data_IF_264441186409
#
_entry.id   IF_264441186409
#
_cell.length_a   1.000
_cell.length_b   1.000
_cell.length_c   1.000
_cell.angle_alpha   90.00
_cell.angle_beta   90.00
_cell.angle_gamma   90.00
#
_symmetry.space_group_name_H-M   'P 1'
#
loop_
_entity.id
_entity.type
_entity.pdbx_description
1 polymer ?
#
# COMPACT_ATOMS: atom_id res chain seq x y z
N UNK A 1 -26.61 -8.91 -21.97
CA UNK A 1 -26.60 -8.97 -20.49
C UNK A 1 -25.20 -9.53 -20.22
N UNK A 2 -24.97 -10.56 -21.03
CA UNK A 2 -23.01 -11.08 -20.73
C UNK A 2 -22.03 -10.08 -21.13
N UNK A 3 -22.28 -8.74 -21.98
CA UNK A 3 -21.54 -8.12 -22.39
C UNK A 3 -21.87 -6.78 -21.21
N UNK A 4 -22.73 -6.39 -20.46
CA UNK A 4 -22.34 -5.13 -19.67
C UNK A 4 -21.79 -6.06 -18.53
N UNK A 5 -21.88 -7.39 -18.25
CA UNK A 5 -20.74 -7.79 -16.60
C UNK A 5 -19.90 -7.66 -17.48
N UNK A 6 -19.17 -8.27 -18.84
CA UNK A 6 -17.55 -7.99 -19.02
C UNK A 6 -17.08 -6.66 -18.90
N UNK A 7 -18.06 -5.62 -19.33
CA UNK A 7 -17.87 -4.18 -19.25
C UNK A 7 -17.48 -3.65 -17.68
N UNK A 8 -18.56 -4.61 -16.64
CA UNK A 8 -18.03 -3.98 -15.18
C UNK A 8 -16.77 -4.35 -14.89
N UNK A 9 -16.71 -5.90 -15.04
CA UNK A 9 -15.09 -6.56 -14.62
C UNK A 9 -13.90 -5.99 -14.94
N UNK A 10 -14.19 -5.16 -16.80
CA UNK A 10 -13.01 -4.90 -16.70
C UNK A 10 -12.84 -3.23 -16.01
N UNK A 11 -13.58 -2.95 -15.87
CA UNK A 11 -13.76 -1.44 -15.13
C UNK A 11 -13.54 -1.37 -13.66
N UNK A 12 -13.82 -2.77 -13.11
CA UNK A 12 -13.66 -2.88 -11.79
C UNK A 12 -11.57 -3.07 -11.73
N UNK A 13 -11.50 -3.52 -12.78
CA UNK A 13 -9.60 -4.12 -12.72
C UNK A 13 -9.06 -2.62 -13.38
N UNK A 14 -9.46 -1.94 -13.99
CA UNK A 14 -8.71 -0.99 -14.20
C UNK A 14 -8.88 0.19 -12.88
N UNK A 15 -9.91 -0.33 -12.44
CA UNK A 15 -10.35 0.70 -11.25
C UNK A 15 -8.76 0.13 -9.97
N UNK A 16 -8.80 -1.02 -9.99
CA UNK A 16 -8.11 -2.22 -9.13
C UNK A 16 -6.85 -1.26 -8.78
N UNK A 17 -6.20 -1.64 -10.52
CA UNK A 17 -4.65 -1.31 -10.58
C UNK A 17 -4.23 0.07 -10.56
N UNK A 18 -4.95 0.69 -10.83
CA UNK A 18 -4.98 2.02 -10.75
C UNK A 18 -4.98 2.75 -9.35
N UNK A 19 -5.78 2.40 -8.83
CA UNK A 19 -5.73 3.00 -7.26
C UNK A 19 -4.98 1.92 -6.35
N UNK A 20 -4.73 0.86 -6.74
CA UNK A 20 -3.47 0.12 -6.21
C UNK A 20 -2.32 0.37 -6.38
N UNK A 21 -1.85 0.76 -7.64
CA UNK A 21 -0.65 1.54 -7.70
C UNK A 21 -0.31 2.98 -7.50
N UNK A 22 -1.42 3.52 -7.06
CA UNK A 22 -1.68 4.90 -6.36
C UNK A 22 -1.15 5.12 -5.32
N UNK A 23 -2.11 4.41 -4.96
CA UNK A 23 -2.28 4.24 -3.30
C UNK A 23 -0.61 3.69 -2.75
N UNK A 24 0.12 2.53 -3.35
CA UNK A 24 0.62 1.94 -3.27
C UNK A 24 2.32 3.13 -2.60
N UNK A 25 1.67 3.96 -4.04
CA UNK A 25 2.87 5.25 -4.65
C UNK A 25 3.26 5.98 -3.49
N UNK A 26 1.64 6.32 -2.89
CA UNK A 26 1.46 7.58 -1.32
C UNK A 26 1.70 6.74 -0.67
N UNK A 27 1.47 5.52 -0.03
CA UNK A 27 2.49 4.87 0.71
C UNK A 27 3.60 4.57 1.06
N UNK A 28 4.21 4.39 0.18
CA UNK A 28 6.23 4.36 -0.48
C UNK A 28 6.48 5.84 -0.06
N UNK A 29 5.58 6.86 -0.71
CA UNK A 29 6.44 8.10 -0.05
C UNK A 29 6.30 8.71 1.39
N UNK A 30 4.87 7.77 1.98
CA UNK A 30 5.08 8.22 3.74
C UNK A 30 6.18 6.92 4.08
N UNK A 31 6.62 6.30 3.62
CA UNK A 31 7.66 5.27 3.90
C UNK A 31 9.02 5.75 4.10
N UNK A 32 9.44 6.13 2.74
CA UNK A 32 10.71 6.92 2.58
C UNK A 32 10.98 7.64 3.48
N UNK A 33 9.71 8.81 3.61
CA UNK A 33 10.26 9.56 4.84
C UNK A 33 10.24 8.97 6.17
N UNK A 34 9.52 7.90 6.47
CA UNK A 34 9.76 7.40 7.92
C UNK A 34 11.07 6.88 8.16
N UNK A 35 11.63 6.07 6.68
CA UNK A 35 12.93 5.56 6.80
C UNK A 35 14.25 6.17 6.51
N UNK A 36 13.89 7.83 6.44
CA UNK A 36 15.03 8.81 6.23
C UNK A 36 15.25 8.76 4.87
N UNK A 37 14.78 7.78 3.54
CA UNK A 37 15.67 7.20 2.20
C UNK A 37 16.10 8.87 1.71
N UNK A 38 17.44 8.92 1.51
CA UNK A 38 18.00 10.16 0.73
C UNK A 38 17.26 10.51 -0.17
N UNK A 39 16.77 11.59 -0.42
CA UNK A 39 15.95 12.39 -1.73
C UNK A 39 16.71 12.08 -2.79
N UNK A 40 17.73 12.28 -2.86
CA UNK A 40 18.26 11.48 -4.64
C UNK A 40 18.59 10.67 -5.20
N UNK A 41 17.59 9.63 -4.35
CA UNK A 41 17.89 8.20 -4.57
C UNK A 41 16.32 8.58 -6.14
N UNK A 42 16.70 7.36 -6.97
CA UNK A 42 16.15 7.68 -8.00
C UNK A 42 14.92 7.21 -7.78
N UNK A 43 14.48 6.29 -7.21
CA UNK A 43 13.02 5.89 -6.42
C UNK A 43 12.38 6.98 -5.77
N UNK A 44 13.25 7.37 -4.99
CA UNK A 44 12.52 8.72 -4.19
C UNK A 44 12.13 9.90 -5.11
N UNK A 45 12.73 10.11 -6.18
CA UNK A 45 12.34 10.73 -7.04
C UNK A 45 11.14 10.77 -8.31
N UNK A 46 11.36 8.95 -8.42
CA UNK A 46 10.04 8.81 -8.95
C UNK A 46 8.76 9.23 -8.48
N UNK A 47 8.57 8.55 -7.36
CA UNK A 47 7.72 8.52 -5.98
C UNK A 47 7.44 10.30 -6.20
N UNK A 48 8.26 11.20 -5.66
CA UNK A 48 7.99 12.37 -5.34
C UNK A 48 7.46 13.13 -6.27
N UNK A 49 7.86 12.94 -8.12
CA UNK A 49 7.52 12.98 -9.38
C UNK A 49 5.83 12.77 -8.99
N UNK A 50 6.11 11.42 -8.94
CA UNK A 50 4.66 10.91 -9.33
C UNK A 50 3.49 11.58 -8.32
N UNK A 51 3.82 11.89 -7.36
CA UNK A 51 2.28 12.44 -6.59
C UNK A 51 2.60 13.50 -5.58
N UNK A 52 3.60 14.41 -6.00
CA UNK A 52 3.52 15.84 -5.49
C UNK A 52 2.49 16.71 -6.17
N UNK A 53 2.35 16.39 -7.27
CA UNK A 53 1.17 17.22 -7.59
C UNK A 53 -0.49 17.24 -6.91
N UNK A 54 -0.86 16.01 -6.04
CA UNK A 54 -1.83 15.68 -4.98
C UNK A 54 -1.18 15.82 -3.80
N UNK A 55 0.05 15.78 -3.37
CA UNK A 55 0.90 15.96 -1.69
C UNK A 55 1.06 17.02 -1.81
N UNK A 56 1.45 17.99 -2.79
CA UNK A 56 1.87 19.89 -2.15
C UNK A 56 0.99 20.61 -1.65
N UNK A 57 -0.24 20.50 -2.75
CA UNK A 57 -1.15 21.52 -2.74
C UNK A 57 -2.09 20.95 -1.09
N UNK A 58 -2.24 19.39 -0.83
CA UNK A 58 -3.02 18.83 0.58
C UNK A 58 -2.09 19.59 1.77
N UNK A 59 -0.19 19.68 1.42
CA UNK A 59 0.66 20.57 2.86
C UNK A 59 0.52 21.58 2.93
N UNK A 60 -0.28 22.14 2.51
CA UNK A 60 -0.57 23.72 2.40
C UNK A 60 -1.73 23.76 3.82
N UNK A 61 -2.62 22.90 3.96
CA UNK A 61 -3.69 22.80 5.48
C UNK A 61 -2.95 21.63 6.34
N UNK A 62 -2.14 20.39 6.28
CA UNK A 62 -1.91 19.86 6.92
C UNK A 62 0.19 19.66 6.73
N UNK A 63 0.58 20.09 7.86
CA UNK A 63 2.10 20.15 7.77
C UNK A 63 2.49 18.79 8.31
N UNK A 64 4.03 18.33 7.23
CA UNK A 64 4.16 17.09 7.90
C UNK A 64 5.15 17.36 8.88
N UNK A 65 4.64 16.75 10.28
CA UNK A 65 5.15 16.74 11.57
C UNK A 65 6.17 15.32 12.10
N UNK A 66 7.05 16.20 12.78
CA UNK A 66 7.89 14.66 13.19
C UNK A 66 8.45 13.73 11.90
N UNK A 67 9.13 12.30 12.12
CA UNK A 67 9.19 11.52 11.42
C UNK A 67 7.93 10.93 10.20
N UNK A 68 6.94 11.20 10.37
CA UNK A 68 5.69 10.35 9.44
C UNK A 68 5.50 11.16 8.68
N UNK A 69 5.16 11.00 7.25
CA UNK A 69 4.06 12.15 6.39
C UNK A 69 2.64 12.03 6.52
N UNK A 70 1.92 12.97 7.22
CA UNK A 70 1.07 12.65 7.57
C UNK A 70 0.00 13.04 6.20
N UNK A 71 0.66 13.89 5.53
CA UNK A 71 -0.24 14.24 4.51
C UNK A 71 -0.45 13.23 3.49
N UNK A 72 0.78 12.72 3.44
CA UNK A 72 0.42 11.11 2.44
C UNK A 72 -0.29 10.55 2.59
N UNK A 73 -0.48 10.16 4.14
CA UNK A 73 -1.21 9.40 4.85
C UNK A 73 -2.62 9.35 4.50
N UNK A 74 -2.94 11.01 4.47
CA UNK A 74 -4.11 11.28 4.22
C UNK A 74 -4.86 10.92 3.02
N UNK A 75 -3.89 11.32 2.17
CA UNK A 75 -3.94 11.33 0.73
C UNK A 75 -4.48 9.93 0.28
N UNK A 76 -3.41 8.92 0.72
CA UNK A 76 -3.16 7.55 0.31
C UNK A 76 -5.01 7.26 1.01
N UNK A 77 -5.42 7.76 2.60
CA UNK A 77 -7.08 7.46 2.62
C UNK A 77 -8.28 8.11 2.14
N UNK A 78 -7.82 9.31 1.54
CA UNK A 78 -9.00 9.85 0.51
C UNK A 78 -8.67 9.18 -0.76
N UNK A 79 -7.88 8.89 -1.27
CA UNK A 79 -7.71 7.70 -2.66
C UNK A 79 -8.10 6.71 -2.13
N UNK A 80 -8.17 6.11 -1.23
CA UNK A 80 -9.31 4.58 -1.16
C UNK A 80 -10.70 5.10 -0.83
N UNK A 81 -10.95 6.05 -0.71
CA UNK A 81 -12.15 6.32 -0.22
C UNK A 81 -13.18 6.79 -1.42
N UNK A 82 -12.29 7.37 -2.87
CA UNK A 82 -12.57 7.27 -3.83
C UNK A 82 -12.55 6.02 -4.74
N UNK A 83 -11.42 5.30 -4.38
CA UNK A 83 -11.60 3.91 -5.20
C UNK A 83 -12.93 3.07 -4.64
N UNK A 84 -13.42 3.18 -3.93
CA UNK A 84 -14.48 2.71 -2.74
C UNK A 84 -15.54 3.02 -3.54
N UNK A 85 -16.03 4.26 -3.68
CA UNK A 85 -16.82 4.78 -3.93
C UNK A 85 -17.17 4.66 -5.80
N UNK A 86 -16.02 4.54 -6.62
CA UNK A 86 -15.96 4.42 -7.98
C UNK A 86 -16.26 3.40 -7.75
N UNK A 87 -15.64 1.90 -7.48
CA UNK A 87 -15.87 0.62 -7.33
C UNK A 87 -17.80 0.47 -7.06
N UNK A 88 -18.27 1.15 -6.09
CA UNK A 88 -19.29 1.05 -5.77
C UNK A 88 -20.87 1.45 -6.88
N UNK A 89 -19.98 2.47 -7.21
CA UNK A 89 -21.04 3.51 -8.62
C UNK A 89 -20.67 2.27 -9.75
N UNK A 90 -19.94 1.61 -10.10
CA UNK A 90 -19.70 0.78 -10.81
C UNK A 90 -20.23 -0.36 -11.23
N UNK A 91 -20.65 -0.75 -9.80
CA UNK A 91 -21.49 -2.22 -9.59
C UNK A 91 -22.87 -2.09 -9.53
N UNK A 92 -23.55 -0.84 -9.07
CA UNK A 92 -24.54 -0.53 -8.37
C UNK A 92 -25.15 0.61 -9.32
N UNK A 93 -24.30 1.14 -9.82
CA UNK A 93 -25.10 2.64 -10.93
C UNK A 93 -25.34 3.95 -10.32
N UNK A 94 -24.75 3.46 -9.20
CA UNK A 94 -25.70 4.69 -8.19
C UNK A 94 -24.39 5.55 -7.44
N UNK A 95 -24.67 6.52 -6.59
CA UNK A 95 -23.84 6.82 -6.00
C UNK A 95 -24.41 6.18 -4.37
N UNK A 96 -23.16 5.73 -3.17
CA UNK A 96 -23.14 5.32 -2.06
C UNK A 96 -24.65 6.19 -1.41
N UNK A 97 -25.46 5.56 -0.88
CA UNK A 97 -26.17 6.55 0.19
C UNK A 97 -25.80 7.28 1.21
N UNK A 98 -26.13 8.21 1.96
CA UNK A 98 -25.30 8.98 2.50
C UNK A 98 -25.55 8.12 4.35
N UNK A 99 -26.11 6.97 4.33
CA UNK A 99 -26.13 5.94 5.86
C UNK A 99 -24.87 5.27 5.57
N UNK A 100 -24.59 4.83 4.21
CA UNK A 100 -23.02 4.21 3.97
C UNK A 100 -21.59 4.76 3.98
N UNK A 101 -21.67 6.24 4.64
CA UNK A 101 -21.20 6.91 4.18
C UNK A 101 -20.00 6.85 5.64
N UNK A 102 -20.43 6.02 7.00
CA UNK A 102 -19.62 6.19 7.92
C UNK A 102 -18.96 4.79 7.93
N UNK A 103 -19.61 3.50 7.27
CA UNK A 103 -19.24 2.33 7.09
C UNK A 103 -17.91 2.57 5.41
N UNK A 104 -18.16 3.19 4.89
CA UNK A 104 -16.96 3.75 3.71
C UNK A 104 -15.65 4.39 4.04
N UNK A 105 -16.09 5.08 5.25
CA UNK A 105 -14.82 5.96 5.59
C UNK A 105 -13.81 5.18 6.53
N UNK A 106 -14.84 3.76 7.20
CA UNK A 106 -14.20 2.61 8.06
C UNK A 106 -13.13 1.90 7.03
N UNK A 107 -13.84 1.55 5.97
CA UNK A 107 -13.54 0.46 4.72
C UNK A 107 -12.16 1.12 4.00
N UNK A 108 -12.33 2.16 4.09
CA UNK A 108 -11.18 3.27 3.37
C UNK A 108 -9.87 2.89 4.22
N UNK A 109 -10.06 3.29 5.47
CA UNK A 109 -8.67 2.12 7.00
C UNK A 109 -8.14 1.38 6.26
N UNK A 110 -9.36 0.13 6.38
CA UNK A 110 -8.72 -0.88 6.06
C UNK A 110 -8.24 -1.42 4.57
N UNK A 111 -8.33 -0.53 3.71
CA UNK A 111 -8.16 -0.39 2.31
C UNK A 111 -6.34 0.53 2.26
N UNK A 112 -6.63 0.99 2.83
CA UNK A 112 -5.10 1.94 2.81
C UNK A 112 -4.30 0.94 3.98
N UNK A 113 -4.39 -0.27 5.19
CA UNK A 113 -3.72 -0.80 5.67
C UNK A 113 -3.60 -2.75 4.34
N UNK A 114 -4.96 -2.70 3.92
CA UNK A 114 -4.39 -3.80 2.50
C UNK A 114 -3.52 -3.44 1.73
N UNK A 115 -3.31 -1.85 1.12
CA UNK A 115 -2.71 -1.52 0.39
C UNK A 115 -1.24 -1.75 1.10
N UNK A 116 -0.83 -1.49 2.38
CA UNK A 116 0.17 -0.77 3.32
C UNK A 116 1.06 -2.55 2.95
N UNK A 117 0.30 -3.57 3.58
CA UNK A 117 0.56 -4.86 3.39
C UNK A 117 0.99 -5.63 2.51
N UNK A 118 0.37 -5.18 0.83
CA UNK A 118 0.59 -5.35 -0.28
C UNK A 118 1.65 -5.12 -0.79
N UNK A 119 2.21 -3.89 -0.36
CA UNK A 119 3.35 -2.90 -0.27
C UNK A 119 4.78 -3.79 0.28
N UNK A 120 4.18 -4.08 1.28
CA UNK A 120 5.36 -5.02 2.26
C UNK A 120 5.91 -6.18 1.70
N UNK A 121 4.37 -6.79 1.33
CA UNK A 121 4.74 -8.35 0.34
C UNK A 121 5.58 -8.46 -0.45
N UNK A 122 5.08 -6.99 -1.54
CA UNK A 122 6.07 -7.32 -2.74
C UNK A 122 7.64 -6.40 -2.15
N UNK A 123 7.71 -5.43 -1.61
CA UNK A 123 9.50 -5.23 -1.25
C UNK A 123 10.11 -6.61 -1.01
N UNK A 124 9.18 -6.93 0.36
CA UNK A 124 9.86 -8.27 0.73
C UNK A 124 10.02 -9.55 -0.22
N UNK A 125 9.40 -9.67 -0.93
CA UNK A 125 9.39 -10.63 -2.17
C UNK A 125 10.16 -10.79 -3.09
N UNK A 126 10.55 -9.02 -3.55
CA UNK A 126 11.31 -8.89 -4.45
C UNK A 126 12.91 -8.95 -3.77
N UNK A 127 13.06 -8.24 -2.80
CA UNK A 127 14.25 -8.49 -1.80
C UNK A 127 14.76 -9.95 -1.67
N UNK A 128 13.69 -10.80 -1.58
CA UNK A 128 13.81 -12.01 -1.35
C UNK A 128 14.36 -12.91 -2.66
N UNK A 129 13.78 -12.91 -3.47
CA UNK A 129 14.14 -13.42 -4.59
C UNK A 129 15.46 -12.75 -5.30
N UNK A 130 15.80 -11.60 -5.07
CA UNK A 130 17.15 -10.95 -5.63
C UNK A 130 17.92 -11.35 -4.73
N UNK A 131 17.83 -11.59 -3.78
CA UNK A 131 19.43 -12.60 -2.23
C UNK A 131 19.43 -14.11 -2.92
N UNK A 132 18.59 -14.70 -3.63
CA UNK A 132 18.72 -15.93 -4.23
C UNK A 132 19.75 -15.80 -5.47
N UNK A 133 18.86 -15.11 -6.47
CA UNK A 133 19.21 -15.06 -8.22
C UNK A 133 20.25 -13.54 -7.97
N UNK A 134 20.36 -12.32 -7.52
CA UNK A 134 21.73 -11.97 -7.58
C UNK A 134 21.95 -10.86 -6.37
N UNK A 135 22.60 -11.58 -5.41
CA UNK A 135 22.68 -10.52 -4.16
C UNK A 135 23.23 -9.11 -4.50
N UNK A 136 24.14 -9.39 -5.84
CA UNK A 136 25.23 -7.56 -5.79
C UNK A 136 24.23 -7.17 -6.80
N UNK A 137 23.33 -6.75 -7.07
CA UNK A 137 22.55 -5.94 -8.01
C UNK A 137 22.36 -4.69 -6.89
N UNK A 138 22.27 -3.56 -7.98
CA UNK A 138 22.59 -2.33 -7.66
C UNK A 138 21.24 -1.78 -6.80
N UNK A 139 19.99 -2.69 -7.02
CA UNK A 139 18.24 -2.34 -6.46
C UNK A 139 18.83 -2.99 -4.29
N UNK A 140 19.65 -3.69 -4.51
CA UNK A 140 19.44 -4.72 -3.32
C UNK A 140 19.65 -3.21 -1.94
N UNK A 141 20.72 -2.60 -1.82
CA UNK A 141 21.00 -1.46 -0.75
C UNK A 141 19.38 -0.85 -0.57
N UNK A 142 19.47 -0.60 -1.83
CA UNK A 142 17.64 0.04 -1.67
C UNK A 142 16.64 -0.63 -0.78
N UNK A 143 16.45 -1.88 -1.75
CA UNK A 143 15.89 -2.69 -0.90
C UNK A 143 15.86 -3.38 0.60
N UNK A 144 17.55 -3.61 0.96
CA UNK A 144 17.14 -3.41 2.66
C UNK A 144 17.07 -2.23 3.27
N UNK A 145 17.70 -1.30 3.08
CA UNK A 145 17.15 -0.22 3.62
C UNK A 145 15.50 0.23 3.73
N UNK A 146 14.48 -0.13 2.80
CA UNK A 146 13.31 -0.05 2.67
C UNK A 146 12.59 -1.47 3.80
N UNK A 147 13.38 -2.16 3.78
CA UNK A 147 12.37 -3.27 4.26
C UNK A 147 13.48 -3.82 5.72
N UNK A 148 14.69 -3.37 6.31
CA UNK A 148 14.74 -3.67 7.53
C UNK A 148 14.54 -2.95 8.43
N UNK A 149 13.77 -1.74 8.62
CA UNK A 149 13.02 -1.32 9.83
C UNK A 149 11.16 -2.83 9.51
N UNK A 150 11.36 -3.02 9.17
CA UNK A 150 10.30 -4.49 9.54
C UNK A 150 11.23 -5.67 9.76
N UNK A 151 12.04 -5.83 8.86
CA UNK A 151 13.04 -7.75 8.82
C UNK A 151 13.53 -7.91 9.97
N UNK A 152 14.25 -6.52 11.13
CA UNK A 152 15.59 -6.53 11.44
C UNK A 152 14.73 -6.70 12.96
N UNK A 153 13.49 -6.67 13.49
CA UNK A 153 13.10 -7.14 14.39
C UNK A 153 12.76 -8.53 14.31
N UNK A 154 12.55 -9.16 13.46
CA UNK A 154 12.44 -10.18 13.08
C UNK A 154 13.79 -10.98 12.99
N UNK A 155 14.73 -10.69 12.76
CA UNK A 155 16.23 -10.91 12.58
C UNK A 155 16.55 -11.61 14.25
N UNK A 156 16.31 -10.43 15.14
CA UNK A 156 16.79 -10.43 16.39
C UNK A 156 15.86 -11.47 17.48
N UNK A 157 15.11 -11.86 16.48
CA UNK A 157 14.06 -13.27 16.97
C UNK A 157 14.65 -14.76 16.61
N UNK A 158 15.02 -14.58 15.18
CA UNK A 158 15.28 -15.85 14.82
C UNK A 158 16.50 -16.34 14.70
N UNK A 159 17.27 -17.58 15.13
CA UNK A 159 18.67 -17.86 15.20
C UNK A 159 19.19 -17.41 13.81
N UNK A 160 20.78 -17.30 13.78
CA UNK A 160 21.59 -16.83 13.10
C UNK A 160 21.97 -17.55 12.05
N UNK A 161 21.41 -18.16 10.84
CA UNK A 161 21.75 -18.67 9.86
C UNK A 161 22.71 -18.23 8.89
N UNK A 162 22.84 -19.48 7.72
CA UNK A 162 23.67 -19.14 6.45
C UNK A 162 22.68 -18.65 5.31
N UNK A 163 21.56 -18.89 5.57
CA UNK A 163 20.15 -18.12 4.89
C UNK A 163 19.43 -17.92 5.77
N UNK A 164 19.04 -15.74 5.13
CA UNK A 164 18.10 -14.82 6.17
C UNK A 164 16.91 -15.62 5.94
N UNK A 165 16.04 -16.24 6.57
CA UNK A 165 14.96 -16.84 7.09
C UNK A 165 13.65 -15.55 7.29
N UNK A 166 14.14 -14.53 7.65
CA UNK A 166 13.20 -13.47 8.10
C UNK A 166 12.62 -12.91 7.18
N UNK A 167 12.98 -12.71 5.94
CA UNK A 167 11.99 -12.36 4.72
C UNK A 167 10.87 -13.35 4.91
N UNK A 168 10.71 -14.78 4.92
CA UNK A 168 9.46 -15.85 4.89
C UNK A 168 8.85 -15.43 6.14
N UNK A 169 9.29 -15.36 6.84
CA UNK A 169 8.49 -14.95 8.40
C UNK A 169 7.39 -13.78 7.89
N UNK A 170 8.07 -12.73 7.71
CA UNK A 170 7.26 -11.30 6.98
C UNK A 170 6.11 -11.46 6.34
N UNK A 171 6.34 -12.23 5.37
CA UNK A 171 5.44 -12.39 4.10
C UNK A 171 4.01 -13.77 4.78
N UNK A 172 4.53 -14.50 5.54
CA UNK A 172 3.30 -15.30 5.89
C UNK A 172 2.71 -14.48 7.13
N UNK A 173 3.29 -13.76 8.19
CA UNK A 173 2.91 -12.72 8.88
C UNK A 173 2.16 -11.70 8.27
N UNK A 174 2.14 -10.94 7.14
CA UNK A 174 1.23 -9.87 5.85
C UNK A 174 0.31 -10.69 5.68
N UNK A 175 0.47 -12.26 5.34
CA UNK A 175 -0.86 -12.99 4.72
C UNK A 175 -1.80 -12.77 5.47
N UNK A 176 -1.58 -13.23 7.08
CA UNK A 176 -2.23 -13.77 7.46
C UNK A 176 -3.16 -11.86 8.08
N UNK A 177 -2.35 -11.00 8.30
CA UNK A 177 -2.93 -9.83 8.38
C UNK A 177 -3.93 -9.56 7.26
N UNK A 178 -3.70 -9.62 5.75
CA UNK A 178 -4.22 -9.46 4.84
C UNK A 178 -5.22 -10.56 4.67
N UNK A 179 -5.93 -11.62 5.29
CA UNK A 179 -6.65 -12.46 5.58
C UNK A 179 -7.67 -12.05 6.64
N UNK A 180 -7.40 -11.64 7.72
CA UNK A 180 -8.25 -10.86 8.89
C UNK A 180 -8.36 -9.44 8.23
N UNK A 181 -7.94 -8.62 7.74
CA UNK A 181 -8.48 -7.16 6.73
C UNK A 181 -9.67 -7.14 5.68
N UNK A 182 -9.54 -8.59 4.91
CA UNK A 182 -10.52 -9.16 4.19
C UNK A 182 -11.57 -9.42 4.88
N UNK A 183 -11.60 -10.40 5.89
CA UNK A 183 -12.52 -10.79 6.60
C UNK A 183 -13.07 -9.37 7.48
N UNK A 184 -12.50 -8.57 7.37
CA UNK A 184 -13.24 -7.42 8.07
C UNK A 184 -13.85 -6.57 7.85
N UNK A 185 -13.24 -6.07 6.19
CA UNK A 185 -14.01 -5.49 5.18
C UNK A 185 -15.09 -6.26 4.55
N UNK A 186 -15.63 -7.70 4.39
CA UNK A 186 -16.26 -8.11 4.21
C UNK A 186 -17.51 -7.94 5.56
N UNK A 187 -17.47 -8.19 6.83
CA UNK A 187 -17.83 -8.17 7.84
C UNK A 187 -19.42 -6.56 7.70
N UNK A 188 -17.80 -5.47 7.18
CA UNK A 188 -18.56 -3.72 7.20
C UNK A 188 -19.33 -3.67 6.01
N UNK A 189 -19.32 -4.40 4.99
CA UNK A 189 -20.04 -4.28 3.60
C UNK A 189 -21.44 -5.28 3.65
N UNK A 190 -21.53 -6.44 4.69
CA UNK A 190 -22.58 -7.24 4.33
C UNK A 190 -23.18 -7.74 3.30
N UNK A 191 -21.82 -7.94 2.32
CA UNK A 191 -21.84 -8.66 1.05
C UNK A 191 -21.09 -9.66 1.46
#
# INVERSE_FOLDING_TARGET
>A
MATALMLGDIIRFLLEITFTLFGAALILRAWIHAVRLHPFNPLARAIYQGTNWLVLPLRRVIPATGSIDWTSLIATWVAALIYLILVWLSAVGALPPASALPSAMGSALLMVLKWTLNLMVWMTLIQAVLSWVNPLSPLMPLLQTLTAPLLDPIRRILPRTAIDFSPLVLLIGAQILLMMVARLAYGIFGV
#
